data_IF_459024264226
#
_entry.id   IF_459024264226
#
_cell.length_a   1.000
_cell.length_b   1.000
_cell.length_c   1.000
_cell.angle_alpha   90.00
_cell.angle_beta   90.00
_cell.angle_gamma   90.00
#
_symmetry.space_group_name_H-M   'P 1'
#
loop_
_entity.id
_entity.type
_entity.pdbx_description
1 polymer ?
#
# COMPACT_ATOMS: atom_id res chain seq x y z
N UNK A 1 68.83 5.40 2.60
CA UNK A 1 67.41 6.18 1.94
C UNK A 1 66.69 5.05 1.14
N UNK A 2 65.25 4.81 2.34
CA UNK A 2 64.40 3.82 1.93
C UNK A 2 63.45 4.77 1.40
N UNK A 3 62.66 5.21 0.48
CA UNK A 3 61.70 6.19 0.35
C UNK A 3 60.22 4.83 0.51
N UNK A 4 59.51 5.67 0.95
CA UNK A 4 58.39 4.72 1.76
C UNK A 4 57.21 5.29 0.81
N UNK A 5 56.78 4.29 0.18
CA UNK A 5 55.33 4.92 -0.45
C UNK A 5 54.41 4.60 0.09
N UNK A 6 53.90 5.23 -0.20
CA UNK A 6 52.16 5.72 0.78
C UNK A 6 51.70 5.07 -0.21
N UNK A 7 50.21 4.27 -0.17
CA UNK A 7 49.54 3.41 -0.65
C UNK A 7 48.43 4.65 -0.47
N UNK A 8 47.81 4.96 -1.89
CA UNK A 8 46.46 5.79 -1.83
C UNK A 8 45.66 4.90 -1.79
N UNK A 9 44.63 5.36 -0.54
CA UNK A 9 43.72 4.32 -0.41
C UNK A 9 42.48 4.78 -1.51
N UNK A 10 41.71 3.87 -1.99
CA UNK A 10 40.39 4.31 -2.97
C UNK A 10 39.20 4.83 -2.51
N UNK A 11 39.12 5.93 -2.32
CA UNK A 11 38.14 6.80 -2.52
C UNK A 11 36.86 5.76 -3.60
N UNK A 12 36.48 5.24 -2.74
CA UNK A 12 35.35 4.59 -3.48
C UNK A 12 34.05 6.27 -3.83
N UNK A 13 34.14 6.58 -4.66
CA UNK A 13 32.97 7.70 -4.86
C UNK A 13 31.50 6.80 -4.95
N UNK A 14 30.96 6.70 -3.67
CA UNK A 14 29.52 6.37 -3.49
C UNK A 14 29.11 7.11 -4.91
N UNK A 15 28.23 6.28 -5.85
CA UNK A 15 27.10 6.30 -6.88
C UNK A 15 26.28 7.25 -5.96
N UNK A 16 25.46 8.14 -6.37
CA UNK A 16 24.22 9.06 -5.49
C UNK A 16 23.14 7.78 -5.39
N UNK A 17 22.38 7.80 -4.03
CA UNK A 17 21.51 6.70 -4.01
C UNK A 17 20.51 6.77 -5.58
N UNK A 18 19.77 5.86 -6.31
CA UNK A 18 18.72 5.47 -7.38
C UNK A 18 17.57 6.66 -6.52
N UNK A 19 17.28 7.56 -7.14
CA UNK A 19 16.17 8.48 -6.98
C UNK A 19 15.23 7.85 -7.19
N UNK A 20 14.76 6.63 -7.95
CA UNK A 20 13.27 5.92 -7.66
C UNK A 20 13.51 4.50 -6.30
N UNK A 21 14.48 4.82 -6.20
CA UNK A 21 14.50 3.61 -4.96
C UNK A 21 13.67 3.88 -3.58
N UNK A 22 13.24 2.79 -3.32
CA UNK A 22 11.47 2.87 -2.25
C UNK A 22 12.42 4.31 -1.01
N UNK A 23 13.75 3.87 -0.36
CA UNK A 23 14.11 4.76 0.66
C UNK A 23 14.22 6.24 0.04
N UNK A 24 14.84 6.25 -0.96
CA UNK A 24 14.73 7.84 -1.36
C UNK A 24 13.78 8.47 -1.58
N UNK A 25 12.33 7.66 -2.16
CA UNK A 25 10.95 8.38 -2.46
C UNK A 25 10.80 8.93 -0.93
N UNK A 26 10.85 7.79 -0.32
CA UNK A 26 9.73 7.97 0.55
C UNK A 26 10.42 9.24 1.89
N UNK A 27 11.87 9.30 1.69
CA UNK A 27 12.34 10.37 2.10
C UNK A 27 11.94 12.21 1.67
N UNK A 28 11.00 12.01 0.90
CA UNK A 28 10.99 13.44 0.16
C UNK A 28 9.84 14.06 0.96
N UNK A 29 9.16 14.94 1.50
CA UNK A 29 8.35 15.93 1.53
C UNK A 29 6.86 15.90 0.59
N UNK A 30 7.74 15.89 -0.59
CA UNK A 30 6.32 15.90 -1.60
C UNK A 30 5.56 14.60 -1.30
N UNK A 31 5.76 13.31 -1.24
CA UNK A 31 5.34 12.47 -1.20
C UNK A 31 4.99 11.83 0.16
N UNK A 32 5.16 12.58 1.14
CA UNK A 32 4.24 12.46 2.56
C UNK A 32 3.34 13.35 2.56
N UNK A 33 3.75 14.42 1.70
CA UNK A 33 2.41 15.75 1.62
C UNK A 33 0.97 14.92 1.31
N UNK A 34 1.14 14.35 -0.13
CA UNK A 34 0.19 13.56 -0.90
C UNK A 34 -0.34 12.52 -0.10
N UNK A 35 0.13 11.64 0.61
CA UNK A 35 -0.68 10.86 1.53
C UNK A 35 -1.01 11.65 2.79
N UNK A 36 -0.69 13.11 3.34
CA UNK A 36 -1.08 13.18 4.63
C UNK A 36 -2.41 14.23 4.24
N UNK A 37 -2.33 14.72 3.06
CA UNK A 37 -3.46 15.50 1.92
C UNK A 37 -4.85 15.03 2.18
N UNK A 38 -4.24 12.99 1.89
CA UNK A 38 -5.15 12.35 1.73
C UNK A 38 -6.16 11.89 3.35
N UNK A 39 -7.24 13.35 3.33
CA UNK A 39 -7.96 13.78 4.10
C UNK A 39 -8.70 12.13 4.79
N UNK A 40 -9.55 11.22 3.98
CA UNK A 40 -9.94 10.35 4.05
C UNK A 40 -8.81 9.21 4.84
N UNK A 41 -7.97 9.02 4.39
CA UNK A 41 -7.03 8.33 5.04
C UNK A 41 -7.01 8.86 6.51
N UNK A 42 -6.23 9.78 6.55
CA UNK A 42 -5.65 10.17 7.46
C UNK A 42 -6.65 10.50 9.15
N UNK A 43 -7.58 11.30 8.26
CA UNK A 43 -8.79 11.45 9.24
C UNK A 43 -9.64 9.92 10.29
N UNK A 44 -9.65 8.50 8.98
CA UNK A 44 -9.95 7.64 9.33
C UNK A 44 -8.76 7.23 10.33
N UNK A 45 -7.55 7.52 9.97
CA UNK A 45 -6.59 6.69 11.26
C UNK A 45 -6.38 7.44 12.24
N UNK A 46 -6.60 8.74 12.37
CA UNK A 46 -6.85 9.33 13.55
C UNK A 46 -7.94 9.22 14.85
N UNK A 47 -8.81 8.84 13.80
CA UNK A 47 -10.40 8.33 14.69
C UNK A 47 -10.00 6.96 14.91
N UNK A 48 -9.97 6.24 13.97
CA UNK A 48 -9.58 4.47 14.96
C UNK A 48 -8.86 4.41 16.14
N UNK A 49 -7.65 5.49 15.82
CA UNK A 49 -7.04 5.57 17.47
C UNK A 49 -7.10 6.49 18.28
N UNK A 50 -8.12 7.55 18.24
CA UNK A 50 -8.33 8.84 19.08
C UNK A 50 -10.03 8.12 20.04
N UNK A 51 -10.29 7.51 18.73
CA UNK A 51 -11.82 6.92 19.50
C UNK A 51 -11.89 6.03 20.43
N UNK A 52 -10.85 5.09 19.51
CA UNK A 52 -10.30 4.05 20.78
C UNK A 52 -9.11 3.89 21.79
N UNK A 53 -8.83 5.25 22.55
CA UNK A 53 -8.03 5.53 23.29
C UNK A 53 -7.92 4.41 24.36
N UNK A 54 -8.93 3.94 25.01
CA UNK A 54 -8.74 2.86 25.80
C UNK A 54 -7.87 1.55 25.76
N UNK A 55 -7.50 1.48 24.55
CA UNK A 55 -6.51 0.75 23.55
C UNK A 55 -5.32 1.24 23.94
N UNK A 56 -4.78 2.54 23.88
CA UNK A 56 -3.67 3.18 23.52
C UNK A 56 -3.11 4.20 25.23
N UNK A 57 -4.37 3.95 26.07
CA UNK A 57 -4.12 5.35 27.07
C UNK A 57 -2.61 4.20 28.00
N UNK A 58 -1.97 4.62 28.48
CA UNK A 58 -0.76 4.14 29.33
C UNK A 58 -0.05 3.17 28.45
N UNK A 59 -0.73 2.98 27.30
CA UNK A 59 0.05 1.39 26.50
C UNK A 59 1.61 1.95 25.86
N UNK A 60 2.21 1.15 25.60
CA UNK A 60 3.55 0.94 24.77
C UNK A 60 3.25 0.41 23.39
N UNK A 61 3.58 1.57 21.92
CA UNK A 61 2.91 1.59 20.49
C UNK A 61 4.01 1.52 20.08
N UNK A 62 4.03 0.33 18.84
CA UNK A 62 5.22 0.62 17.69
C UNK A 62 4.13 1.28 16.44
N UNK A 63 4.79 2.09 15.92
CA UNK A 63 4.02 2.83 14.76
C UNK A 63 5.46 2.37 13.69
N UNK A 64 5.21 0.99 12.87
CA UNK A 64 5.58 0.68 11.49
C UNK A 64 5.69 1.24 10.12
N UNK A 65 7.14 2.01 9.86
CA UNK A 65 6.72 2.62 8.61
C UNK A 65 6.45 4.22 9.33
N UNK A 66 6.83 4.90 10.06
CA UNK A 66 6.07 6.22 10.92
C UNK A 66 6.19 6.89 9.81
N UNK A 67 6.93 6.96 9.01
CA UNK A 67 7.07 8.64 7.72
C UNK A 67 7.54 9.51 8.81
N UNK A 68 6.56 10.31 8.53
CA UNK A 68 6.35 11.71 9.39
C UNK A 68 6.15 11.87 10.58
N UNK A 69 5.44 10.40 11.61
CA UNK A 69 5.47 10.68 12.92
C UNK A 69 4.09 10.73 13.10
N UNK A 70 2.94 10.97 11.88
CA UNK A 70 2.07 11.31 12.16
C UNK A 70 0.70 10.23 13.08
N UNK A 71 1.08 9.17 12.70
CA UNK A 71 0.46 7.99 13.85
C UNK A 71 0.52 8.05 14.62
N UNK A 72 2.27 8.19 15.19
CA UNK A 72 2.66 8.28 16.45
C UNK A 72 2.41 9.27 17.20
N UNK A 73 1.71 10.50 16.67
CA UNK A 73 1.20 11.57 16.96
C UNK A 73 0.15 11.27 17.44
N UNK A 74 -0.92 11.04 17.07
CA UNK A 74 -2.16 10.15 17.16
C UNK A 74 -2.45 9.22 18.28
N UNK A 75 -1.14 8.26 18.11
CA UNK A 75 -1.29 7.10 20.14
C UNK A 75 -0.65 7.97 20.97
N UNK A 76 0.10 9.16 20.95
CA UNK A 76 0.09 10.28 21.73
C UNK A 76 -1.01 11.03 22.24
N UNK A 77 -1.84 11.75 21.05
CA UNK A 77 -2.86 12.14 21.48
C UNK A 77 -4.19 11.36 22.18
N UNK A 78 -4.23 10.19 21.67
CA UNK A 78 -5.11 8.59 22.65
C UNK A 78 -4.33 8.37 24.10
N UNK A 79 -3.58 9.15 24.41
CA UNK A 79 -2.94 8.75 25.76
C UNK A 79 -2.01 7.85 25.95
N UNK A 80 -1.45 7.49 24.77
CA UNK A 80 -0.08 6.45 24.32
C UNK A 80 1.11 6.86 25.74
N UNK A 81 1.54 5.78 26.46
CA UNK A 81 2.45 5.72 27.60
C UNK A 81 3.56 6.14 26.98
N UNK A 82 4.19 5.28 26.00
CA UNK A 82 5.25 5.45 25.17
C UNK A 82 4.53 5.19 23.43
N UNK A 83 5.54 5.63 22.88
CA UNK A 83 5.87 5.35 21.00
C UNK A 83 7.35 4.86 20.54
N UNK A 84 6.66 4.33 19.96
CA UNK A 84 8.24 3.80 19.01
C UNK A 84 7.83 4.23 17.51
N UNK A 85 8.53 5.11 17.08
CA UNK A 85 8.16 5.65 15.63
C UNK A 85 9.35 5.05 14.71
N UNK A 86 9.28 4.02 14.29
CA UNK A 86 10.48 3.44 13.18
C UNK A 86 10.47 3.44 11.82
N UNK A 87 11.31 4.13 11.16
CA UNK A 87 11.14 4.56 10.22
C UNK A 87 12.43 4.39 9.11
N UNK A 88 12.68 3.46 7.72
CA UNK A 88 13.83 3.24 7.30
C UNK A 88 14.60 4.42 6.42
N UNK A 89 13.63 5.13 6.07
CA UNK A 89 14.14 6.36 5.35
C UNK A 89 14.76 7.44 5.92
N UNK A 90 15.57 8.31 5.43
CA UNK A 90 15.57 9.58 5.31
C UNK A 90 14.92 10.58 5.83
N UNK A 91 13.76 10.08 6.12
CA UNK A 91 12.32 10.77 6.87
C UNK A 91 11.74 10.58 8.29
N UNK A 92 12.77 9.64 8.71
CA UNK A 92 13.09 9.38 9.84
C UNK A 92 13.65 10.55 10.87
N UNK A 93 14.82 11.33 10.01
CA UNK A 93 15.20 12.52 10.88
C UNK A 93 14.26 13.91 10.46
N UNK A 94 13.31 14.18 9.81
CA UNK A 94 12.20 14.82 9.56
C UNK A 94 11.40 14.58 10.68
N UNK A 95 10.72 13.74 11.13
CA UNK A 95 10.04 13.30 12.26
C UNK A 95 10.83 13.39 13.38
N UNK A 96 11.66 13.28 13.68
CA UNK A 96 12.50 13.44 14.86
C UNK A 96 12.41 15.26 15.32
N UNK A 97 12.95 15.76 13.96
CA UNK A 97 12.28 17.57 14.13
C UNK A 97 11.26 17.55 14.71
N UNK A 98 10.26 17.37 14.07
CA UNK A 98 8.60 17.19 14.69
C UNK A 98 8.18 17.15 15.82
N UNK A 99 8.72 15.39 16.51
CA UNK A 99 8.74 15.44 17.89
C UNK A 99 9.45 16.53 18.61
N UNK A 100 10.41 16.94 17.96
CA UNK A 100 11.37 17.52 18.88
C UNK A 100 11.09 18.99 19.05
N UNK A 101 10.09 19.71 18.21
CA UNK A 101 9.82 20.88 18.25
C UNK A 101 8.89 21.43 18.89
N UNK A 102 8.93 22.82 19.80
CA UNK A 102 8.07 23.30 20.45
C UNK A 102 6.71 23.07 20.79
N UNK A 103 6.16 23.35 19.19
CA UNK A 103 5.05 23.68 19.09
C UNK A 103 4.29 21.84 19.26
N UNK A 104 4.41 21.20 19.22
CA UNK A 104 4.73 19.67 19.70
C UNK A 104 4.48 19.25 20.50
N UNK A 105 5.41 19.92 21.50
CA UNK A 105 5.66 19.29 22.74
C UNK A 105 4.95 18.76 23.91
N UNK A 106 3.49 19.48 23.72
CA UNK A 106 2.22 18.80 25.11
C UNK A 106 2.08 17.77 24.10
N UNK A 107 2.30 16.81 22.97
CA UNK A 107 1.67 15.51 22.86
C UNK A 107 3.41 14.99 22.44
N UNK A 108 4.54 15.02 22.09
CA UNK A 108 5.75 14.58 22.11
C UNK A 108 6.62 14.45 23.45
N UNK A 109 6.47 15.27 24.63
CA UNK A 109 7.36 15.43 25.46
C UNK A 109 5.82 15.59 27.01
N UNK A 110 6.22 14.85 27.86
CA UNK A 110 5.88 14.34 28.93
C UNK A 110 6.32 16.27 30.17
N UNK A 111 7.17 17.00 29.73
CA UNK A 111 7.55 18.03 30.43
C UNK A 111 8.50 18.58 29.77
N UNK A 112 8.38 19.96 29.99
CA UNK A 112 9.10 21.08 29.58
C UNK A 112 11.01 21.41 29.67
N UNK A 113 10.74 20.58 30.00
CA UNK A 113 12.61 20.40 30.25
C UNK A 113 13.63 19.56 29.77
N UNK A 114 13.17 18.95 28.71
CA UNK A 114 14.26 17.52 27.94
C UNK A 114 15.05 18.68 26.74
N UNK A 115 16.36 18.51 26.92
CA UNK A 115 17.71 19.13 26.19
C UNK A 115 18.28 18.61 24.92
N UNK A 116 18.12 17.49 24.74
CA UNK A 116 18.99 16.87 23.78
C UNK A 116 18.26 15.75 22.71
N UNK A 117 19.17 15.33 21.90
CA UNK A 117 18.06 15.24 20.59
C UNK A 117 17.54 13.50 20.55
N UNK A 118 16.46 13.96 19.42
CA UNK A 118 15.48 12.44 19.81
C UNK A 118 15.82 11.61 18.92
N UNK A 119 17.43 10.77 18.85
CA UNK A 119 17.49 9.76 18.02
C UNK A 119 17.97 8.68 18.58
N UNK A 120 17.32 7.31 18.62
CA UNK A 120 17.73 6.19 19.57
C UNK A 120 17.94 5.51 18.38
N UNK A 121 19.67 5.59 18.06
CA UNK A 121 20.05 4.38 16.96
C UNK A 121 20.16 2.92 17.37
N UNK A 122 19.97 2.63 18.72
CA UNK A 122 19.37 1.52 19.02
C UNK A 122 18.85 2.37 20.78
N UNK A 123 17.94 1.66 20.80
CA UNK A 123 17.14 1.75 22.42
C UNK A 123 18.07 1.78 23.00
N UNK A 124 18.78 2.82 24.00
CA UNK A 124 19.50 2.40 25.04
C UNK A 124 18.67 2.36 26.36
N UNK A 125 18.53 1.75 27.29
CA UNK A 125 17.63 1.54 28.39
C UNK A 125 17.15 2.43 29.51
N UNK A 126 18.28 2.83 29.40
CA UNK A 126 18.58 3.81 30.16
C UNK A 126 18.28 6.05 29.77
N UNK A 127 17.38 5.83 28.47
CA UNK A 127 16.99 6.66 27.44
C UNK A 127 15.68 6.88 28.05
N UNK A 128 15.05 5.67 28.91
CA UNK A 128 13.55 5.00 28.72
C UNK A 128 13.17 5.64 30.29
N UNK A 129 14.20 5.91 31.16
CA UNK A 129 14.42 6.93 32.82
C UNK A 129 14.28 8.10 32.57
N UNK A 130 14.57 8.45 32.01
CA UNK A 130 14.01 10.00 31.57
C UNK A 130 12.86 10.33 31.05
N UNK A 131 12.12 10.23 32.11
CA UNK A 131 10.13 10.64 31.98
C UNK A 131 9.61 11.36 31.84
N UNK A 132 10.56 11.96 30.38
CA UNK A 132 10.25 13.43 29.81
C UNK A 132 9.64 13.08 28.27
N UNK A 133 9.83 12.24 27.50
CA UNK A 133 9.38 12.16 26.05
C UNK A 133 8.23 10.34 26.17
N UNK A 134 7.54 11.16 24.99
CA UNK A 134 6.38 9.41 24.75
C UNK A 134 6.51 9.55 23.24
N UNK A 135 7.36 9.71 22.80
CA UNK A 135 7.47 9.61 21.14
C UNK A 135 8.99 9.11 20.67
N UNK A 136 9.91 8.00 20.55
CA UNK A 136 10.96 7.39 20.30
C UNK A 136 11.17 6.96 18.80
N UNK A 137 11.76 8.53 17.98
CA UNK A 137 11.94 8.06 17.05
C UNK A 137 13.29 6.53 16.43
N UNK A 138 13.06 6.04 15.76
CA UNK A 138 14.00 4.72 15.64
C UNK A 138 14.25 4.89 14.15
N UNK A 139 15.50 5.03 13.55
CA UNK A 139 15.66 5.01 12.33
C UNK A 139 16.50 3.62 11.67
N UNK A 140 15.61 3.13 10.49
CA UNK A 140 15.88 1.38 10.61
C UNK A 140 14.04 0.47 9.79
N UNK A 141 15.42 -0.08 9.16
CA UNK A 141 14.06 -1.22 8.49
C UNK A 141 13.44 -1.78 10.12
N UNK A 142 12.28 -2.23 9.98
CA UNK A 142 11.86 -2.58 11.23
C UNK A 142 11.94 -4.52 11.66
N UNK A 143 12.94 -4.78 10.70
CA UNK A 143 13.51 -6.05 10.56
C UNK A 143 14.61 -6.52 10.98
N UNK A 144 15.18 -5.12 11.09
CA UNK A 144 16.78 -4.56 11.30
C UNK A 144 16.95 -4.10 12.79
N UNK A 145 16.29 -3.18 13.34
CA UNK A 145 15.92 -2.73 14.78
C UNK A 145 15.76 -3.35 15.81
N UNK A 146 16.16 -2.60 17.26
CA UNK A 146 16.10 -3.56 18.48
C UNK A 146 14.97 -2.47 19.15
N UNK A 147 13.97 -3.19 19.73
CA UNK A 147 13.53 -2.34 20.88
C UNK A 147 13.54 -2.67 22.36
N UNK A 148 13.70 -2.02 23.22
CA UNK A 148 14.14 -2.50 24.78
C UNK A 148 12.78 -3.36 25.33
N UNK A 149 11.93 -3.19 24.60
CA UNK A 149 10.74 -4.35 25.46
C UNK A 149 9.59 -4.65 23.99
N UNK A 150 8.74 -5.39 24.20
CA UNK A 150 7.51 -5.59 23.42
C UNK A 150 6.33 -4.52 23.95
N UNK A 151 5.13 -4.72 22.79
CA UNK A 151 4.83 -3.33 22.68
C UNK A 151 2.89 -3.98 22.58
N UNK A 152 2.47 -3.41 23.07
CA UNK A 152 1.07 -3.47 23.60
C UNK A 152 0.02 -3.23 22.06
N UNK A 153 0.59 -2.39 21.65
CA UNK A 153 -0.02 -1.85 20.03
C UNK A 153 0.62 -2.01 19.01
N UNK A 154 0.32 -2.14 17.82
CA UNK A 154 0.90 -2.11 16.24
C UNK A 154 -0.11 -0.90 15.68
N UNK A 155 0.26 0.09 15.18
CA UNK A 155 0.02 1.09 13.99
C UNK A 155 0.79 1.30 13.09
N UNK A 156 0.29 1.31 11.37
CA UNK A 156 1.08 1.38 10.56
C UNK A 156 -0.28 1.56 9.49
N UNK A 157 0.43 2.16 8.62
CA UNK A 157 0.08 2.78 7.04
C UNK A 157 1.20 1.55 6.34
N UNK A 158 0.66 0.26 5.67
CA UNK A 158 1.64 -0.28 4.98
C UNK A 158 1.02 -0.58 3.49
N UNK A 159 -0.31 0.02 3.42
CA UNK A 159 -1.18 -0.67 1.98
C UNK A 159 -0.57 -0.11 1.37
N UNK A 160 -0.69 -0.63 0.34
CA UNK A 160 -0.28 -0.36 -1.71
C UNK A 160 -1.50 -0.66 -1.98
N UNK A 161 -1.56 -0.11 -3.58
CA UNK A 161 -2.13 -0.38 -4.57
C UNK A 161 -2.54 -1.95 -4.30
N UNK A 162 -3.98 -1.97 -4.86
CA UNK A 162 -4.32 -3.23 -4.35
C UNK A 162 -3.87 -4.17 -3.32
N UNK A 163 -4.32 -3.51 -2.21
CA UNK A 163 -3.65 -3.81 -0.96
C UNK A 163 -2.44 -3.86 -0.79
N UNK A 164 -1.75 -4.58 -1.77
CA UNK A 164 -0.21 -5.55 -1.36
C UNK A 164 0.82 -5.03 -1.71
N UNK A 165 0.23 -4.17 -3.13
CA UNK A 165 1.83 -3.48 -3.94
C UNK A 165 2.92 -2.70 -2.41
N UNK A 166 4.55 -2.78 -2.79
CA UNK A 166 5.19 -2.25 -2.17
C UNK A 166 5.68 -3.23 -1.53
N UNK A 167 4.95 -4.01 -0.90
CA UNK A 167 5.23 -5.55 -0.36
C UNK A 167 5.08 -4.97 1.51
N UNK A 168 4.99 -4.03 1.35
CA UNK A 168 5.25 -3.75 2.97
C UNK A 168 4.36 -4.33 3.77
N UNK A 169 2.85 -4.94 4.00
CA UNK A 169 2.37 -5.90 4.86
C UNK A 169 3.56 -6.72 4.85
N UNK A 170 4.74 -6.96 4.62
CA UNK A 170 5.64 -7.84 5.04
C UNK A 170 6.34 -7.77 6.33
N UNK A 171 6.80 -6.11 6.31
CA UNK A 171 7.32 -5.56 7.28
C UNK A 171 6.30 -5.35 8.71
N UNK A 172 4.97 -4.98 8.16
CA UNK A 172 4.10 -4.98 9.37
C UNK A 172 3.90 -6.58 10.30
N UNK A 173 4.05 -7.27 9.16
CA UNK A 173 3.92 -9.16 9.78
C UNK A 173 5.38 -9.06 10.59
N UNK A 174 6.20 -9.18 10.20
CA UNK A 174 7.68 -9.00 10.64
C UNK A 174 7.69 -8.24 12.03
N UNK A 175 7.24 -6.75 12.09
CA UNK A 175 7.16 -6.18 13.41
C UNK A 175 6.24 -6.87 14.27
N UNK A 176 5.07 -7.67 13.88
CA UNK A 176 4.12 -8.22 15.00
C UNK A 176 4.96 -9.29 15.69
N UNK A 177 5.11 -10.02 14.39
CA UNK A 177 6.14 -11.30 15.11
C UNK A 177 7.32 -11.34 16.06
N UNK A 178 8.09 -10.05 15.76
CA UNK A 178 8.83 -9.74 16.72
C UNK A 178 8.74 -8.85 18.25
N UNK A 179 7.77 -7.57 17.99
CA UNK A 179 7.46 -7.17 19.00
C UNK A 179 6.18 -6.99 19.55
N UNK A 180 5.14 -7.67 19.32
CA UNK A 180 3.94 -7.15 19.83
C UNK A 180 3.61 -8.43 20.60
N UNK A 181 3.68 -8.17 22.37
CA UNK A 181 3.17 -9.07 23.21
C UNK A 181 1.48 -9.96 22.76
N UNK A 182 1.98 -10.95 23.13
CA UNK A 182 0.32 -11.68 23.07
C UNK A 182 -0.80 -11.40 23.58
N UNK A 183 -2.02 -11.36 22.86
CA UNK A 183 -3.11 -10.07 22.89
C UNK A 183 -3.63 -9.15 22.72
N UNK A 184 -1.78 -8.00 21.95
CA UNK A 184 -1.51 -6.99 21.73
C UNK A 184 -2.59 -6.49 20.36
N UNK A 185 -3.27 -5.38 20.25
CA UNK A 185 -3.34 -4.71 18.89
C UNK A 185 -3.05 -4.11 17.88
N UNK A 186 -3.52 -4.67 16.49
CA UNK A 186 -3.09 -4.02 15.40
C UNK A 186 -4.17 -2.81 14.75
N UNK A 187 -3.85 -2.14 14.51
CA UNK A 187 -4.50 -0.80 13.40
C UNK A 187 -3.64 -0.40 12.32
N UNK A 188 -4.30 -0.96 11.16
CA UNK A 188 -5.24 -1.66 10.99
C UNK A 188 -5.28 -3.10 11.45
N UNK A 189 -6.47 -3.82 11.50
CA UNK A 189 -6.53 -5.61 11.73
C UNK A 189 -6.55 -6.35 10.64
N UNK A 190 -7.35 -5.64 9.73
CA UNK A 190 -7.41 -6.80 8.66
C UNK A 190 -7.72 -6.06 7.47
N UNK A 191 -7.26 -6.46 6.59
CA UNK A 191 -7.29 -5.83 5.11
C UNK A 191 -8.27 -7.16 3.78
N UNK A 192 -8.96 -6.20 3.17
CA UNK A 192 -9.66 -7.38 2.14
C UNK A 192 -9.18 -6.56 0.56
N UNK A 193 -8.94 -7.20 -0.72
CA UNK A 193 -8.93 -7.02 -1.38
C UNK A 193 -10.10 -7.39 -2.61
N UNK A 194 -10.92 -6.41 -3.07
CA UNK A 194 -12.31 -6.73 -3.50
C UNK A 194 -12.22 -6.74 -4.74
N UNK A 195 -12.79 -7.61 -5.67
CA UNK A 195 -12.71 -7.63 -7.27
C UNK A 195 -13.99 -7.80 -7.77
N UNK A 196 -14.69 -7.25 -8.90
CA UNK A 196 -15.49 -7.39 -9.65
C UNK A 196 -15.23 -6.72 -11.18
N UNK A 197 -16.04 -8.25 -11.88
CA UNK A 197 -16.28 -7.82 -13.92
C UNK A 197 -16.59 -6.10 -13.75
N UNK A 198 -15.90 -5.89 -14.52
CA UNK A 198 -16.61 -4.27 -15.51
C UNK A 198 -16.88 -4.66 -17.15
N UNK A 199 -17.53 -3.65 -17.06
CA UNK A 199 -17.58 -3.12 -18.63
C UNK A 199 -16.78 -1.99 -18.77
N UNK A 200 -15.96 -1.42 -19.38
CA UNK A 200 -15.52 0.16 -19.31
C UNK A 200 -14.41 -0.33 -21.02
N UNK A 201 -15.42 -0.01 -21.95
CA UNK A 201 -15.05 0.01 -23.69
C UNK A 201 -14.26 1.26 -23.84
N UNK A 202 -13.96 2.38 -23.55
CA UNK A 202 -13.32 3.41 -23.57
C UNK A 202 -12.12 3.66 -23.40
N UNK A 203 -11.73 3.16 -22.12
CA UNK A 203 -10.57 2.28 -21.61
C UNK A 203 -9.69 1.26 -22.45
N UNK A 204 -10.49 0.19 -22.37
CA UNK A 204 -10.21 -0.64 -23.22
C UNK A 204 -9.76 -0.14 -24.84
N UNK A 205 -10.24 0.51 -25.44
CA UNK A 205 -10.23 1.06 -26.41
C UNK A 205 -8.77 2.00 -27.31
N UNK A 206 -8.55 2.67 -25.52
CA UNK A 206 -7.30 3.43 -25.21
C UNK A 206 -6.27 2.82 -25.33
N UNK A 207 -6.39 1.97 -25.05
CA UNK A 207 -4.71 0.81 -24.66
C UNK A 207 -4.78 0.19 -25.79
N UNK A 208 -5.72 -0.43 -26.89
CA UNK A 208 -5.57 -1.08 -27.88
C UNK A 208 -4.99 -0.15 -29.01
N UNK A 209 -5.01 1.48 -28.51
CA UNK A 209 -5.21 2.69 -29.63
C UNK A 209 -3.93 3.06 -29.27
N UNK A 210 -2.75 2.53 -28.23
CA UNK A 210 -1.32 2.50 -27.91
C UNK A 210 -0.75 1.66 -28.71
N UNK A 211 -1.27 0.56 -29.07
CA UNK A 211 -0.55 -0.18 -29.56
C UNK A 211 -0.81 -0.45 -31.01
N UNK A 212 -1.85 0.79 -31.90
CA UNK A 212 -1.83 0.65 -32.74
C UNK A 212 -0.89 1.39 -33.57
N UNK A 213 0.03 2.42 -32.82
CA UNK A 213 0.99 2.51 -33.46
C UNK A 213 2.12 1.37 -34.19
N UNK A 214 2.46 0.07 -33.40
CA UNK A 214 3.45 -0.56 -34.33
C UNK A 214 2.55 -1.94 -35.44
N UNK A 215 0.63 -1.41 -36.12
CA UNK A 215 0.28 -1.78 -36.71
C UNK A 215 1.04 -0.72 -38.52
N UNK A 216 1.78 0.04 -38.25
CA UNK A 216 2.52 0.67 -39.13
C UNK A 216 3.27 -0.12 -39.70
N UNK A 217 3.39 -0.73 -41.19
CA UNK A 217 3.78 -1.25 -42.52
C UNK A 217 5.00 -0.19 -43.29
N UNK A 218 4.68 0.77 -43.13
CA UNK A 218 5.89 2.16 -43.55
C UNK A 218 6.19 3.28 -42.31
N UNK A 219 6.80 2.93 -41.38
CA UNK A 219 7.90 3.66 -40.17
C UNK A 219 8.98 4.16 -41.32
N UNK A 220 8.83 5.44 -42.25
CA UNK A 220 10.50 6.02 -42.75
C UNK A 220 11.09 4.78 -43.14
N UNK A 221 10.19 3.67 -44.17
CA UNK A 221 10.64 2.76 -44.57
C UNK A 221 10.70 1.20 -44.30
N UNK A 222 10.20 1.17 -42.65
CA UNK A 222 10.53 0.32 -41.70
C UNK A 222 9.23 -0.80 -41.65
N UNK A 223 9.00 -2.00 -41.56
CA UNK A 223 7.51 -2.45 -41.61
C UNK A 223 7.42 -2.63 -39.65
N UNK A 224 7.19 -2.20 -38.66
CA UNK A 224 6.93 -2.63 -37.55
C UNK A 224 5.86 -3.65 -37.21
N UNK A 225 5.29 -3.89 -37.79
CA UNK A 225 3.85 -4.90 -37.98
C UNK A 225 4.38 -6.26 -36.66
N UNK A 226 5.27 -6.81 -37.18
CA UNK A 226 5.72 -7.81 -36.44
C UNK A 226 6.36 -7.78 -34.84
N UNK A 227 6.10 -6.54 -34.24
CA UNK A 227 6.16 -6.10 -32.92
C UNK A 227 4.62 -5.64 -32.61
N UNK A 228 3.47 -5.74 -33.54
CA UNK A 228 2.23 -5.44 -32.69
C UNK A 228 1.76 -6.19 -31.20
N UNK A 229 1.66 -7.38 -31.41
CA UNK A 229 1.32 -8.27 -30.81
C UNK A 229 2.00 -8.26 -29.41
N UNK A 230 3.39 -8.17 -29.53
CA UNK A 230 3.98 -8.01 -28.48
C UNK A 230 3.87 -6.35 -27.62
N UNK A 231 3.80 -5.85 -28.68
CA UNK A 231 3.15 -4.16 -27.87
C UNK A 231 1.86 -4.89 -26.83
N UNK A 232 0.97 -4.79 -27.94
CA UNK A 232 -0.50 -5.14 -27.42
C UNK A 232 -0.24 -5.77 -26.26
N UNK A 233 0.22 -7.21 -26.12
CA UNK A 233 0.33 -7.76 -24.51
C UNK A 233 1.31 -6.77 -23.62
N UNK A 234 2.24 -6.21 -23.66
CA UNK A 234 2.66 -5.10 -22.77
C UNK A 234 1.76 -3.77 -22.14
N UNK A 235 1.17 -3.41 -23.35
CA UNK A 235 0.19 -2.20 -22.67
C UNK A 235 -1.32 -2.89 -21.59
N UNK A 236 -1.37 -4.48 -22.35
CA UNK A 236 -2.79 -5.29 -21.47
C UNK A 236 -2.42 -5.24 -20.33
N UNK A 237 -0.19 -6.11 -20.39
CA UNK A 237 -0.10 -6.53 -18.94
C UNK A 237 -0.37 -5.31 -17.97
N UNK A 238 -0.63 -4.30 -18.20
CA UNK A 238 0.02 -3.35 -17.30
C UNK A 238 -1.63 -3.33 -16.28
N UNK A 239 -0.96 -2.49 -14.91
CA UNK A 239 -2.57 -2.41 -13.92
C UNK A 239 -2.61 -0.96 -13.97
N UNK A 240 -4.11 -0.58 -14.39
CA UNK A 240 -4.36 0.58 -14.23
C UNK A 240 -5.12 1.30 -12.95
N UNK A 241 -4.26 2.35 -13.13
CA UNK A 241 -4.70 3.20 -11.83
C UNK A 241 -5.62 4.06 -11.71
N UNK A 242 -6.83 4.15 -11.35
CA UNK A 242 -7.75 5.24 -11.22
C UNK A 242 -9.04 5.26 -10.87
N UNK A 243 -9.84 5.95 -11.31
CA UNK A 243 -11.31 5.59 -10.98
C UNK A 243 -11.56 5.07 -11.81
N UNK A 244 -13.56 3.94 -11.57
CA UNK A 244 -13.88 4.07 -12.07
C UNK A 244 -15.49 3.99 -11.63
N UNK A 245 -16.82 4.27 -12.11
CA UNK A 245 -17.62 4.44 -12.33
C UNK A 245 -18.53 3.31 -11.06
N UNK A 246 -19.24 3.21 -10.65
CA UNK A 246 -19.79 2.01 -10.00
C UNK A 246 -20.72 1.49 -11.29
N UNK A 247 -21.42 1.80 -12.17
CA UNK A 247 -22.25 1.51 -13.13
C UNK A 247 -21.21 0.61 -13.95
N UNK A 248 -19.99 1.03 -13.53
CA UNK A 248 -19.33 -0.43 -14.64
C UNK A 248 -19.36 -1.50 -14.29
N UNK A 249 -19.69 -2.05 -12.68
CA UNK A 249 -19.71 -2.92 -12.43
C UNK A 249 -20.98 -4.01 -13.63
N UNK A 250 -20.39 -5.39 -13.61
CA UNK A 250 -21.38 -6.23 -14.52
C UNK A 250 -21.96 -7.18 -12.95
N UNK A 251 -20.86 -7.23 -12.08
CA UNK A 251 -22.06 -8.22 -10.98
C UNK A 251 -21.85 -6.98 -9.71
N UNK A 252 -23.10 -7.84 -8.76
CA UNK A 252 -23.24 -7.03 -7.84
C UNK A 252 -22.27 -7.37 -6.62
N UNK A 253 -21.82 -8.21 -6.27
CA UNK A 253 -21.25 -9.02 -5.25
C UNK A 253 -19.72 -9.20 -5.82
N UNK A 254 -18.80 -8.35 -4.98
CA UNK A 254 -17.07 -8.77 -5.06
C UNK A 254 -17.12 -10.25 -4.69
N UNK A 255 -15.34 -10.57 -5.55
CA UNK A 255 -14.96 -11.64 -4.88
C UNK A 255 -13.81 -10.98 -3.65
N UNK A 256 -13.57 -11.50 -2.77
CA UNK A 256 -12.80 -10.63 -1.31
C UNK A 256 -11.66 -11.87 -1.58
N UNK A 257 -10.63 -11.46 -1.14
CA UNK A 257 -9.22 -11.99 -0.63
C UNK A 257 -9.10 -11.55 1.02
N UNK A 258 -9.31 -11.78 1.93
CA UNK A 258 -9.24 -11.47 3.68
C UNK A 258 -7.60 -11.74 3.76
N UNK A 259 -6.96 -11.09 4.56
CA UNK A 259 -6.19 -10.76 5.26
C UNK A 259 -6.10 -10.66 6.84
N UNK A 260 -6.46 -11.29 7.61
CA UNK A 260 -5.88 -10.88 8.74
C UNK A 260 -5.00 -10.84 9.34
N UNK A 261 -4.24 -9.40 9.71
CA UNK A 261 -2.75 -9.24 10.43
C UNK A 261 -2.59 -9.82 11.47
N UNK A 262 -3.55 -10.14 12.41
CA UNK A 262 -3.06 -10.95 13.79
C UNK A 262 -2.67 -12.15 13.31
N UNK A 263 -3.18 -12.86 12.20
CA UNK A 263 -2.46 -14.15 12.10
C UNK A 263 -1.79 -14.37 10.86
N UNK A 264 -1.99 -13.74 9.46
CA UNK A 264 -0.84 -13.43 8.56
C UNK A 264 0.41 -13.63 8.57
N UNK A 265 0.79 -14.68 7.61
CA UNK A 265 2.22 -15.27 7.35
C UNK A 265 2.84 -14.48 6.24
N UNK A 266 4.07 -14.60 6.33
CA UNK A 266 4.67 -13.88 5.00
C UNK A 266 4.81 -14.73 3.74
N UNK A 267 4.62 -15.91 4.43
CA UNK A 267 4.70 -17.19 2.79
C UNK A 267 2.68 -16.94 2.61
N UNK A 268 2.15 -16.66 3.06
CA UNK A 268 0.94 -16.10 2.50
C UNK A 268 0.93 -15.25 2.00
N UNK A 269 1.93 -13.97 2.44
CA UNK A 269 1.87 -12.84 1.15
C UNK A 269 2.64 -12.98 0.27
N UNK A 270 3.01 -14.09 0.12
CA UNK A 270 4.15 -14.29 -1.12
C UNK A 270 3.49 -14.79 -2.31
N UNK A 271 2.95 -15.82 -1.87
CA UNK A 271 1.40 -16.37 -2.92
C UNK A 271 0.66 -16.69 -2.74
N UNK A 272 -0.69 -15.98 -3.05
CA UNK A 272 -2.13 -16.13 -2.77
C UNK A 272 -2.93 -16.54 -3.77
N UNK A 273 -4.09 -16.82 -3.82
CA UNK A 273 -4.97 -16.95 -5.22
C UNK A 273 -6.34 -16.07 -4.45
N UNK A 274 -7.23 -15.44 -5.23
CA UNK A 274 -8.26 -14.36 -4.90
C UNK A 274 -9.14 -15.86 -6.03
N UNK A 275 -10.06 -16.46 -5.65
CA UNK A 275 -11.43 -16.94 -6.34
C UNK A 275 -12.06 -16.08 -7.38
N UNK A 276 -12.71 -16.40 -7.75
CA UNK A 276 -13.62 -15.65 -8.96
C UNK A 276 -14.59 -16.17 -8.99
N UNK A 277 -15.67 -15.75 -8.05
CA UNK A 277 -17.11 -16.76 -9.05
C UNK A 277 -18.59 -15.72 -9.05
N UNK A 278 -18.93 -14.77 -10.10
CA UNK A 278 -19.99 -13.71 -10.36
C UNK A 278 -20.96 -14.17 -11.00
N UNK A 279 -22.22 -13.79 -10.98
CA UNK A 279 -23.21 -13.74 -11.21
C UNK A 279 -23.44 -12.44 -12.03
N UNK A 280 -23.70 -12.65 -13.76
CA UNK A 280 -23.61 -11.35 -14.27
C UNK A 280 -24.96 -10.49 -14.08
N UNK A 281 -25.08 -9.13 -13.74
CA UNK A 281 -26.66 -8.61 -13.29
C UNK A 281 -27.20 -7.99 -14.69
N UNK A 282 -26.01 -7.80 -15.66
CA UNK A 282 -26.69 -6.98 -16.68
C UNK A 282 -26.22 -8.12 -17.86
N UNK A 283 -26.54 -7.73 -19.77
CA UNK A 283 -25.83 -8.23 -20.45
C UNK A 283 -24.64 -7.06 -20.77
N UNK A 284 -23.46 -7.18 -21.09
CA UNK A 284 -22.39 -6.43 -21.28
C UNK A 284 -21.34 -7.27 -21.71
N UNK A 285 -20.23 -6.16 -22.26
CA UNK A 285 -18.92 -7.09 -22.30
C UNK A 285 -18.20 -7.13 -21.18
N UNK A 286 -17.63 -7.88 -20.93
CA UNK A 286 -16.08 -8.01 -19.43
C UNK A 286 -15.27 -7.21 -20.71
N UNK A 287 -14.91 -6.25 -20.15
CA UNK A 287 -13.55 -5.44 -20.35
C UNK A 287 -11.73 -5.79 -19.52
N UNK A 288 -12.09 -6.14 -18.36
CA UNK A 288 -11.82 -6.39 -17.19
C UNK A 288 -11.97 -6.37 -15.69
N UNK A 289 -11.55 -6.36 -14.97
CA UNK A 289 -11.94 -6.55 -13.30
C UNK A 289 -11.46 -5.38 -12.56
N UNK A 290 -12.20 -4.91 -12.27
CA UNK A 290 -11.99 -3.58 -11.02
C UNK A 290 -11.96 -4.19 -9.73
N UNK A 291 -10.83 -3.77 -9.29
CA UNK A 291 -10.37 -4.02 -8.21
C UNK A 291 -10.09 -2.60 -6.98
N UNK A 292 -10.29 -2.97 -5.69
CA UNK A 292 -9.96 -2.06 -4.68
C UNK A 292 -9.72 -2.68 -3.38
N UNK A 293 -9.57 -1.73 -2.34
CA UNK A 293 -9.63 -2.56 -0.87
C UNK A 293 -9.89 -1.79 0.53
N UNK A 294 -10.64 -2.56 1.33
CA UNK A 294 -10.85 -2.56 2.18
C UNK A 294 -9.65 -2.85 3.49
N UNK A 295 -9.84 -2.06 4.30
CA UNK A 295 -8.97 -1.99 5.70
C UNK A 295 -10.21 -1.92 7.23
N UNK A 296 -10.11 -3.11 8.07
CA UNK A 296 -10.97 -2.60 9.06
C UNK A 296 -9.75 -2.27 10.55
N UNK A 297 -10.41 -1.41 11.38
CA UNK A 297 -9.49 -1.30 12.48
C UNK A 297 -10.84 -1.69 13.64
N UNK A 298 -10.37 -2.74 14.45
CA UNK A 298 -11.51 -3.08 15.73
C UNK A 298 -10.59 -3.11 16.55
N UNK A 299 -10.89 -1.88 17.08
CA UNK A 299 -10.88 -1.05 18.44
C UNK A 299 -11.80 -1.56 19.73
N UNK A 300 -11.68 -1.07 20.76
CA UNK A 300 -12.53 -2.34 21.46
C UNK A 300 -14.01 -0.76 22.01
N UNK A 301 -13.40 0.19 21.47
CA UNK A 301 -14.89 1.64 21.57
C UNK A 301 -15.57 1.13 20.34
N UNK A 302 -15.14 1.48 19.02
CA UNK A 302 -15.60 1.59 18.14
C UNK A 302 -14.53 0.76 16.82
N UNK A 303 -15.25 0.17 15.68
CA UNK A 303 -14.79 -0.34 14.64
C UNK A 303 -15.03 0.15 13.37
N UNK A 304 -13.66 0.81 12.85
CA UNK A 304 -14.30 1.54 11.78
C UNK A 304 -13.16 0.94 10.71
N UNK A 305 -14.31 1.56 8.94
CA UNK A 305 -13.84 0.59 8.02
C UNK A 305 -12.73 1.87 7.26
N UNK A 306 -12.21 1.58 6.40
CA UNK A 306 -11.83 2.37 5.47
C UNK A 306 -12.36 1.48 3.93
N UNK A 307 -12.76 1.90 2.96
CA UNK A 307 -12.79 1.34 1.51
C UNK A 307 -12.20 2.51 0.80
N UNK A 308 -11.42 1.40 -0.54
CA UNK A 308 -11.03 2.57 -1.43
C UNK A 308 -12.20 2.26 -2.98
N UNK A 309 -13.13 1.95 -2.32
CA UNK A 309 -14.10 1.15 -3.84
C UNK A 309 -14.83 2.75 -4.26
N UNK A 310 -14.98 2.42 -5.14
CA UNK A 310 -16.15 3.04 -6.79
C UNK A 310 -17.37 3.60 -6.15
N UNK A 311 -17.65 3.15 -4.85
CA UNK A 311 -18.76 3.75 -3.78
C UNK A 311 -18.24 4.76 -3.02
N UNK A 312 -17.14 4.71 -2.86
CA UNK A 312 -16.34 5.28 -1.78
C UNK A 312 -15.70 6.69 -1.85
N UNK A 313 -16.02 7.68 -0.95
CA UNK A 313 -14.81 9.15 -1.20
C UNK A 313 -13.57 8.51 -1.80
N UNK A 314 -12.95 9.71 -2.68
CA UNK A 314 -11.83 9.79 -3.44
C UNK A 314 -10.73 9.64 -2.47
N UNK A 315 -9.51 8.32 -2.42
CA UNK A 315 -8.05 8.37 -2.08
C UNK A 315 -7.01 8.61 -3.17
N UNK A 316 -6.05 8.69 -2.49
CA UNK A 316 -4.61 8.57 -3.35
C UNK A 316 -4.44 7.36 -4.20
N UNK A 317 -4.81 6.25 -3.45
CA UNK A 317 -4.73 4.56 -3.89
C UNK A 317 -5.15 4.69 -5.34
N UNK A 318 -6.70 5.53 -5.68
CA UNK A 318 -7.63 4.83 -6.61
C UNK A 318 -8.29 3.08 -6.63
N UNK A 319 -8.90 3.09 -7.62
CA UNK A 319 -9.41 1.74 -7.62
C UNK A 319 -8.35 0.98 -9.05
N UNK A 320 -7.91 -0.16 -9.34
CA UNK A 320 -7.19 -0.84 -9.93
C UNK A 320 -7.83 -1.59 -10.77
N UNK A 321 -7.45 -1.73 -12.17
CA UNK A 321 -8.01 -2.22 -13.10
C UNK A 321 -7.90 -2.83 -14.34
N UNK A 322 -7.74 -4.55 -13.78
CA UNK A 322 -6.98 -5.32 -15.04
C UNK A 322 -7.82 -5.38 -16.49
N UNK A 323 -7.54 -5.55 -17.33
CA UNK A 323 -8.05 -5.25 -18.27
C UNK A 323 -7.09 -6.57 -19.04
N UNK A 324 -8.80 -7.24 -20.00
CA UNK A 324 -8.32 -8.39 -20.50
C UNK A 324 -7.85 -7.95 -22.13
N UNK A 325 -7.14 -8.41 -22.52
CA UNK A 325 -7.15 -8.27 -24.59
C UNK A 325 -8.13 -8.44 -25.15
N UNK A 326 -8.40 -10.30 -24.55
CA UNK A 326 -9.95 -10.54 -24.99
C UNK A 326 -10.97 -10.61 -24.04
N UNK A 327 -11.80 -9.57 -24.25
CA UNK A 327 -13.14 -9.38 -23.34
C UNK A 327 -14.16 -10.53 -23.60
N UNK A 328 -14.82 -10.62 -23.03
CA UNK A 328 -16.25 -11.73 -22.60
C UNK A 328 -17.04 -10.92 -22.49
N UNK A 329 -17.94 -11.70 -23.33
CA UNK A 329 -19.61 -10.89 -23.89
C UNK A 329 -19.95 -12.10 -22.57
N UNK A 330 -21.22 -11.32 -21.87
CA UNK A 330 -22.00 -12.08 -20.90
C UNK A 330 -23.74 -11.35 -21.01
N UNK A 331 -24.22 -12.46 -21.01
CA UNK A 331 -25.84 -11.82 -21.03
C UNK A 331 -26.14 -12.08 -19.12
N UNK A 332 -26.90 -11.20 -19.29
CA UNK A 332 -27.72 -11.02 -17.76
C UNK A 332 -27.86 -12.48 -17.25
N UNK A 333 -27.81 -13.24 -15.71
CA UNK A 333 -27.72 -14.04 -15.18
C UNK A 333 -26.73 -15.05 -15.44
N UNK A 334 -26.45 -14.85 -16.24
CA UNK A 334 -25.45 -15.63 -16.40
C UNK A 334 -23.99 -15.79 -15.75
N UNK A 335 -23.52 -17.01 -15.27
CA UNK A 335 -22.46 -17.10 -14.04
C UNK A 335 -20.75 -17.11 -15.02
N UNK A 336 -19.81 -16.70 -14.33
CA UNK A 336 -18.56 -16.55 -14.42
C UNK A 336 -17.84 -16.89 -13.17
N UNK A 337 -16.60 -18.06 -13.51
CA UNK A 337 -15.98 -18.57 -12.38
C UNK A 337 -14.31 -17.95 -12.84
N UNK A 338 -13.52 -18.71 -12.36
CA UNK A 338 -11.79 -18.29 -12.04
C UNK A 338 -10.86 -18.32 -10.97
N UNK A 339 -10.03 -17.18 -11.46
CA UNK A 339 -8.83 -17.03 -10.00
C UNK A 339 -8.17 -15.78 -10.57
N UNK A 340 -7.89 -15.37 -9.38
CA UNK A 340 -6.17 -14.06 -9.58
C UNK A 340 -5.45 -15.16 -8.83
N UNK A 341 -4.09 -15.62 -9.35
CA UNK A 341 -3.04 -15.71 -8.87
C UNK A 341 -2.03 -14.88 -8.61
N UNK A 342 -1.92 -14.31 -7.40
CA UNK A 342 -0.87 -13.51 -7.38
C UNK A 342 0.71 -13.85 -6.80
N UNK A 343 1.43 -13.40 -7.23
CA UNK A 343 2.80 -13.66 -6.74
C UNK A 343 3.82 -13.26 -6.72
N UNK A 344 4.89 -12.54 -5.90
CA UNK A 344 5.96 -11.76 -5.80
C UNK A 344 6.71 -12.02 -6.60
N UNK A 345 7.43 -10.43 -6.97
CA UNK A 345 8.02 -10.06 -7.59
C UNK A 345 9.32 -9.80 -7.10
N UNK A 346 10.54 -9.34 -7.84
CA UNK A 346 12.19 -9.02 -7.37
C UNK A 346 11.70 -7.74 -7.54
N UNK A 347 10.78 -6.97 -8.17
CA UNK A 347 10.47 -5.28 -7.94
C UNK A 347 9.51 -4.97 -6.90
N UNK A 348 9.77 -5.56 -5.97
CA UNK A 348 8.47 -5.05 -4.70
C UNK A 348 7.10 -5.29 -5.07
N UNK A 349 6.83 -6.06 -5.85
CA UNK A 349 5.26 -6.00 -6.06
C UNK A 349 4.48 -7.44 -6.63
N UNK A 350 3.78 -7.50 -7.14
CA UNK A 350 3.06 -8.59 -7.53
C UNK A 350 2.97 -8.75 -8.96
N UNK A 351 3.61 -10.36 -9.83
CA UNK A 351 2.68 -10.79 -10.84
C UNK A 351 1.08 -11.45 -10.94
N UNK A 352 0.66 -10.95 -11.51
CA UNK A 352 -1.29 -11.55 -11.56
C UNK A 352 -0.95 -12.10 -12.60
N UNK A 353 -1.78 -13.71 -12.11
CA UNK A 353 -2.12 -14.71 -13.22
C UNK A 353 -3.71 -14.64 -13.73
N UNK A 354 -4.62 -13.77 -13.90
CA UNK A 354 -6.11 -13.60 -13.93
C UNK A 354 -6.59 -14.62 -15.27
N UNK A 355 -7.44 -15.76 -14.67
CA UNK A 355 -8.47 -16.62 -15.66
C UNK A 355 -9.40 -16.28 -15.26
N UNK A 356 -10.80 -16.37 -16.53
CA UNK A 356 -11.93 -16.38 -15.63
C UNK A 356 -12.91 -16.66 -17.44
N UNK A 357 -13.63 -17.43 -16.71
CA UNK A 357 -14.43 -18.63 -17.71
C UNK A 357 -15.74 -18.07 -17.59
N UNK A 358 -16.51 -18.05 -18.54
CA UNK A 358 -18.53 -17.86 -18.82
C UNK A 358 -18.54 -19.63 -18.99
N UNK A 359 -19.30 -19.58 -17.49
CA UNK A 359 -19.90 -21.42 -17.24
C UNK A 359 -20.44 -22.44 -18.08
N UNK A 360 -20.37 -23.43 -18.76
CA UNK A 360 -21.66 -24.14 -19.69
C UNK A 360 -21.01 -23.43 -20.62
N UNK A 361 -19.58 -22.86 -21.57
CA UNK A 361 -18.82 -22.00 -22.52
C UNK A 361 -17.56 -22.48 -22.87
N UNK A 362 -17.44 -22.83 -23.88
CA UNK A 362 -15.83 -22.84 -24.30
C UNK A 362 -15.03 -21.38 -23.67
N UNK A 363 -15.88 -20.04 -23.29
CA UNK A 363 -15.60 -19.31 -23.41
C UNK A 363 -14.67 -19.00 -22.05
N UNK A 364 -13.57 -18.15 -22.18
CA UNK A 364 -12.34 -17.97 -21.30
C UNK A 364 -11.33 -17.14 -21.85
N UNK A 365 -10.96 -16.38 -20.68
CA UNK A 365 -9.79 -15.50 -21.57
C UNK A 365 -8.81 -15.59 -19.80
N UNK A 366 -7.34 -15.46 -20.54
CA UNK A 366 -6.28 -15.75 -19.03
C UNK A 366 -4.91 -14.01 -19.10
N UNK A 367 -5.27 -13.55 -18.76
CA UNK A 367 -4.54 -12.32 -18.43
C UNK A 367 -3.29 -12.45 -17.91
N UNK A 368 -2.06 -12.17 -18.12
CA UNK A 368 -1.18 -11.68 -17.09
C UNK A 368 -0.46 -10.00 -17.21
N UNK A 369 -1.23 -10.05 -15.77
CA UNK A 369 -0.72 -8.83 -15.33
C UNK A 369 -0.05 -8.07 -14.28
N UNK A 370 1.31 -7.35 -14.49
CA UNK A 370 2.32 -6.44 -13.72
C UNK A 370 1.78 -5.75 -12.49
N UNK A 371 2.01 -5.98 -11.20
CA UNK A 371 1.41 -4.77 -10.44
C UNK A 371 2.41 -3.81 -10.02
N UNK A 372 3.67 -3.95 -10.78
CA UNK A 372 4.79 -2.48 -10.71
C UNK A 372 4.24 -1.99 -11.89
N UNK A 373 4.13 -2.04 -12.74
CA UNK A 373 3.95 -1.69 -13.83
C UNK A 373 2.61 -0.77 -14.34
N UNK A 374 2.33 -0.23 -13.69
CA UNK A 374 1.37 1.06 -13.41
C UNK A 374 0.80 1.91 -14.50
N UNK A 375 -0.07 2.12 -14.90
CA UNK A 375 -0.72 3.12 -15.83
C UNK A 375 -1.37 4.32 -15.09
N UNK A 376 -1.10 5.07 -14.75
CA UNK A 376 -2.11 5.96 -14.05
C UNK A 376 -3.48 6.58 -15.14
N UNK A 377 -4.70 6.71 -14.94
CA UNK A 377 -5.40 6.83 -15.70
C UNK A 377 -6.69 8.15 -14.97
N UNK A 378 -5.83 9.22 -14.54
CA UNK A 378 -6.67 10.57 -13.67
C UNK A 378 -8.10 10.67 -14.12
N UNK A 379 -9.06 9.63 -14.28
CA UNK A 379 -10.13 10.31 -13.99
C UNK A 379 -10.53 11.37 -12.65
N UNK A 380 -11.54 12.38 -12.54
CA UNK A 380 -12.19 12.89 -11.20
C UNK A 380 -12.78 11.72 -10.43
N UNK A 381 -12.53 11.71 -9.40
CA UNK A 381 -13.47 10.54 -8.05
C UNK A 381 -15.24 11.10 -8.70
N UNK A 382 -15.47 9.92 -8.69
CA UNK A 382 -16.92 10.28 -9.39
C UNK A 382 -17.91 10.87 -8.13
N UNK A 383 -18.38 11.80 -8.54
CA UNK A 383 -19.38 12.74 -7.54
C UNK A 383 -20.07 11.49 -6.81
N UNK A 384 -20.40 11.74 -5.14
CA UNK A 384 -21.12 10.43 -4.78
C UNK A 384 -22.66 11.15 -4.84
N UNK A 385 -24.00 9.75 -5.34
CA UNK A 385 -25.23 10.34 -5.84
C UNK A 385 -25.89 11.00 -5.07
N UNK A 386 -26.31 12.20 -5.61
CA UNK A 386 -27.00 13.33 -4.94
C UNK A 386 -27.94 12.45 -4.51
N UNK A 387 -28.17 13.18 -2.75
CA UNK A 387 -29.16 12.44 -2.09
C UNK A 387 -30.61 12.91 -2.70
#
# INVERSE_FOLDING_TARGET
MSEVVMKEEDEKKLEPPDPTSFGVYYARLLHQQNMLQDSVRTDLYRRAIVMNDVDFEGRVVLDVGSGTGILSFFAAQAGAGRVYAVEASGMADKAARLVGSRANAHLARYAAHARSPLFVNSVDPSALQAGDLRIFVVKGKVENVSLPESVDVIVSEPLGFMLVHERMLEALVAARDRFLAPGGLMFPTTGAIQVLPITDVALWNEQAAKASFWRSDNFYGVDLTDLYDQALDEYFSQAVVGYFSPDAAVADHPASKLFDFRTLSIPELRAFDIPLDFVATKTAVIHGLGCWFEAVFHGSKEVLALSTGPTSPGTHWYQCRLLFRRPIAVNATQRLDGRITATVNDRLSYDLLVTLHLQGTDISTTQRIRLDDQMYHYLQAPAPPMS
#
